data_IF_565027352079
#
_entry.id   IF_565027352079
#
_cell.length_a   1.000
_cell.length_b   1.000
_cell.length_c   1.000
_cell.angle_alpha   90.00
_cell.angle_beta   90.00
_cell.angle_gamma   90.00
#
_symmetry.space_group_name_H-M   'P 1'
#
loop_
_entity.id
_entity.type
_entity.pdbx_description
1 polymer ?
2 non-polymer ?
3 non-polymer ?
4 water ?
#
# COMPACT_ATOMS: atom_id res chain seq x y z
N UNK A 6 22.22 -7.58 -23.09
CA UNK A 6 21.18 -6.56 -22.94
C UNK A 6 19.79 -7.20 -22.93
N UNK A 7 18.80 -6.43 -22.48
CA UNK A 7 17.50 -6.96 -22.12
C UNK A 7 16.51 -6.85 -23.29
N UNK A 8 15.63 -7.83 -23.38
CA UNK A 8 14.55 -7.82 -24.35
C UNK A 8 13.35 -7.00 -23.89
N UNK A 9 13.35 -6.48 -22.66
CA UNK A 9 12.13 -5.85 -22.17
C UNK A 9 11.99 -4.44 -22.71
N UNK A 10 10.76 -3.99 -22.97
CA UNK A 10 10.56 -2.58 -23.36
C UNK A 10 11.12 -1.63 -22.30
N UNK A 11 11.53 -0.46 -22.75
CA UNK A 11 12.21 0.50 -21.89
C UNK A 11 11.41 0.85 -20.63
N UNK A 12 10.11 1.15 -20.70
CA UNK A 12 9.39 1.46 -19.45
C UNK A 12 9.40 0.30 -18.47
N UNK A 13 9.34 -0.93 -18.96
CA UNK A 13 9.40 -2.08 -18.04
C UNK A 13 10.77 -2.16 -17.39
N UNK A 14 11.84 -1.87 -18.14
CA UNK A 14 13.17 -1.90 -17.56
C UNK A 14 13.32 -0.83 -16.49
N UNK A 15 12.78 0.36 -16.74
CA UNK A 15 12.90 1.44 -15.77
C UNK A 15 12.08 1.12 -14.51
N UNK A 16 10.89 0.53 -14.67
CA UNK A 16 10.12 0.04 -13.53
C UNK A 16 10.95 -0.91 -12.67
N UNK A 17 11.62 -1.87 -13.30
CA UNK A 17 12.49 -2.81 -12.57
C UNK A 17 13.58 -2.06 -11.82
N UNK A 18 14.21 -1.08 -12.49
CA UNK A 18 15.27 -0.31 -11.86
C UNK A 18 14.76 0.43 -10.62
N UNK A 19 13.61 1.09 -10.75
CA UNK A 19 13.14 1.91 -9.63
C UNK A 19 12.68 1.07 -8.44
N UNK A 20 12.10 -0.12 -8.66
CA UNK A 20 11.63 -0.87 -7.50
C UNK A 20 12.74 -1.68 -6.85
N UNK A 21 13.81 -2.03 -7.55
CA UNK A 21 14.95 -2.69 -6.92
C UNK A 21 16.09 -1.73 -6.57
N UNK A 22 15.83 -0.42 -6.55
CA UNK A 22 16.88 0.57 -6.36
C UNK A 22 17.40 0.54 -4.93
N UNK A 23 18.69 0.20 -4.76
CA UNK A 23 19.24 0.01 -3.42
C UNK A 23 19.48 1.33 -2.73
N UNK A 24 19.88 2.37 -3.47
CA UNK A 24 20.01 3.70 -2.88
C UNK A 24 18.70 4.13 -2.22
N UNK A 25 17.57 3.89 -2.89
CA UNK A 25 16.28 4.26 -2.29
C UNK A 25 16.02 3.49 -1.00
N UNK A 26 16.50 2.23 -0.92
CA UNK A 26 16.33 1.46 0.31
C UNK A 26 17.11 2.08 1.46
N UNK A 27 18.40 2.36 1.22
CA UNK A 27 19.22 2.97 2.27
C UNK A 27 18.72 4.37 2.61
N UNK A 28 18.27 5.13 1.60
CA UNK A 28 17.73 6.46 1.86
C UNK A 28 16.54 6.38 2.81
N UNK A 29 15.65 5.40 2.61
CA UNK A 29 14.51 5.22 3.50
C UNK A 29 14.97 4.96 4.93
N UNK A 30 15.93 4.07 5.11
CA UNK A 30 16.43 3.77 6.45
C UNK A 30 17.10 4.98 7.09
N UNK A 31 17.82 5.79 6.29
CA UNK A 31 18.43 7.01 6.84
C UNK A 31 17.34 7.99 7.28
N UNK A 32 16.27 8.14 6.49
CA UNK A 32 15.22 9.09 6.88
C UNK A 32 14.44 8.60 8.11
N UNK A 33 14.37 7.29 8.32
CA UNK A 33 13.82 6.78 9.57
C UNK A 33 14.77 6.95 10.75
N UNK A 34 16.04 7.31 10.51
CA UNK A 34 17.05 7.49 11.55
C UNK A 34 17.47 6.16 12.18
N UNK A 35 17.52 5.13 11.36
CA UNK A 35 18.02 3.84 11.80
C UNK A 35 19.54 3.85 11.79
N UNK A 36 20.15 3.27 12.84
CA UNK A 36 21.61 3.08 12.87
C UNK A 36 21.98 2.00 11.87
N UNK A 37 22.55 2.40 10.74
CA UNK A 37 22.93 1.44 9.70
C UNK A 37 24.18 0.65 10.06
N UNK A 38 24.96 1.11 11.05
CA UNK A 38 26.07 0.27 11.49
C UNK A 38 25.56 -0.87 12.35
N UNK A 39 24.61 -0.57 13.26
CA UNK A 39 24.01 -1.59 14.11
C UNK A 39 23.00 -2.47 13.38
N UNK A 40 22.30 -1.94 12.37
CA UNK A 40 21.30 -2.70 11.62
C UNK A 40 21.43 -2.38 10.14
N UNK A 41 22.42 -2.96 9.47
CA UNK A 41 22.59 -2.71 8.03
C UNK A 41 21.37 -3.14 7.23
N UNK A 42 21.32 -2.64 5.99
CA UNK A 42 20.28 -3.05 5.06
C UNK A 42 20.30 -4.56 4.86
N UNK A 43 21.49 -5.14 4.73
CA UNK A 43 21.62 -6.55 4.46
C UNK A 43 21.34 -7.47 5.65
N UNK A 44 21.14 -6.92 6.84
CA UNK A 44 20.97 -7.72 8.05
C UNK A 44 19.59 -7.50 8.69
N UNK A 45 18.61 -7.10 7.89
CA UNK A 45 17.25 -6.97 8.40
C UNK A 45 16.64 -8.35 8.63
N UNK A 46 16.01 -8.55 9.78
CA UNK A 46 15.42 -9.83 10.16
C UNK A 46 13.91 -9.71 10.22
N UNK A 47 13.23 -10.57 9.45
CA UNK A 47 11.79 -10.71 9.63
C UNK A 47 11.44 -11.05 11.07
N UNK A 48 12.25 -11.90 11.71
CA UNK A 48 11.99 -12.25 13.11
C UNK A 48 12.21 -11.05 14.02
N UNK A 49 13.26 -10.27 13.77
CA UNK A 49 13.45 -9.04 14.54
C UNK A 49 12.29 -8.08 14.35
N UNK A 50 11.81 -7.92 13.12
CA UNK A 50 10.70 -6.99 12.89
C UNK A 50 9.44 -7.49 13.60
N UNK A 51 9.23 -8.80 13.58
CA UNK A 51 8.06 -9.40 14.24
C UNK A 51 8.02 -9.03 15.71
N UNK A 52 9.14 -9.22 16.41
CA UNK A 52 9.20 -8.89 17.83
C UNK A 52 8.95 -7.40 18.07
N UNK A 53 9.49 -6.54 17.18
CA UNK A 53 9.28 -5.10 17.32
C UNK A 53 7.80 -4.74 17.23
N UNK A 54 7.08 -5.36 16.29
CA UNK A 54 5.63 -5.17 16.20
C UNK A 54 4.95 -5.43 17.54
N UNK A 55 5.31 -6.53 18.20
CA UNK A 55 4.65 -6.88 19.47
C UNK A 55 4.96 -5.84 20.55
N UNK A 56 6.24 -5.46 20.68
CA UNK A 56 6.59 -4.38 21.59
C UNK A 56 5.70 -3.17 21.33
N UNK A 57 5.54 -2.81 20.05
CA UNK A 57 4.69 -1.65 19.73
C UNK A 57 3.23 -1.91 20.14
N UNK A 58 2.76 -3.15 20.00
CA UNK A 58 1.40 -3.47 20.45
C UNK A 58 1.27 -3.38 21.97
N UNK A 59 2.27 -3.90 22.71
CA UNK A 59 2.28 -3.69 24.17
C UNK A 59 2.34 -2.21 24.53
N UNK A 60 3.13 -1.42 23.79
CA UNK A 60 3.18 0.01 24.07
C UNK A 60 1.79 0.62 23.94
N UNK A 61 1.09 0.28 22.85
CA UNK A 61 -0.24 0.82 22.62
C UNK A 61 -1.21 0.37 23.71
N UNK A 62 -1.06 -0.87 24.18
CA UNK A 62 -1.92 -1.34 25.26
C UNK A 62 -1.70 -0.53 26.54
N UNK A 63 -0.42 -0.41 26.96
CA UNK A 63 -0.07 0.46 28.10
C UNK A 63 -0.68 1.84 27.97
N UNK A 64 -0.47 2.50 26.82
CA UNK A 64 -1.00 3.85 26.62
C UNK A 64 -2.51 3.88 26.81
N UNK A 65 -3.20 2.85 26.33
CA UNK A 65 -4.67 2.90 26.32
C UNK A 65 -5.22 2.84 27.74
N UNK A 66 -4.72 1.91 28.55
CA UNK A 66 -5.15 1.82 29.95
C UNK A 66 -4.87 3.12 30.68
N UNK A 67 -3.66 3.65 30.54
CA UNK A 67 -3.08 4.52 31.52
C UNK A 67 -2.15 3.65 32.33
N UNK A 68 -0.85 3.87 32.20
CA UNK A 68 0.12 3.03 32.88
C UNK A 68 1.20 3.94 33.46
N UNK A 69 1.92 3.39 34.43
CA UNK A 69 3.09 4.08 34.96
C UNK A 69 3.99 4.53 33.82
N UNK A 70 4.37 5.81 33.85
CA UNK A 70 5.36 6.30 32.91
C UNK A 70 6.61 5.43 32.92
N UNK A 71 6.96 4.85 34.07
CA UNK A 71 8.06 3.91 34.15
C UNK A 71 7.82 2.67 33.29
N UNK A 72 6.55 2.25 33.14
CA UNK A 72 6.23 1.12 32.29
C UNK A 72 6.27 1.51 30.81
N UNK A 73 5.60 2.61 30.47
CA UNK A 73 5.64 3.14 29.11
C UNK A 73 7.08 3.37 28.67
N UNK A 74 7.90 3.95 29.55
CA UNK A 74 9.30 4.23 29.19
C UNK A 74 10.10 2.95 29.03
N UNK A 75 9.82 1.91 29.83
CA UNK A 75 10.57 0.67 29.66
C UNK A 75 10.20 -0.02 28.35
N UNK A 76 8.93 0.08 27.95
CA UNK A 76 8.51 -0.50 26.68
C UNK A 76 9.11 0.26 25.51
N UNK A 77 8.84 1.57 25.44
CA UNK A 77 9.48 2.50 24.51
C UNK A 77 10.96 2.23 24.40
N UNK A 78 11.63 2.03 25.54
CA UNK A 78 13.06 1.72 25.52
C UNK A 78 13.33 0.36 24.92
N UNK A 79 12.51 -0.64 25.25
CA UNK A 79 12.70 -1.98 24.69
C UNK A 79 12.67 -1.94 23.16
N UNK A 80 11.81 -1.08 22.59
CA UNK A 80 11.69 -1.00 21.13
C UNK A 80 12.99 -0.50 20.51
N UNK A 81 13.46 0.67 20.96
CA UNK A 81 14.70 1.24 20.43
C UNK A 81 15.91 0.37 20.73
N UNK A 82 15.85 -0.44 21.79
CA UNK A 82 16.90 -1.42 22.02
C UNK A 82 16.85 -2.53 20.97
N UNK A 83 15.64 -2.90 20.53
CA UNK A 83 15.51 -3.95 19.52
C UNK A 83 15.76 -3.42 18.11
N UNK A 84 15.17 -2.28 17.77
CA UNK A 84 15.39 -1.63 16.47
C UNK A 84 16.33 -0.44 16.68
N UNK A 85 17.61 -0.56 16.32
CA UNK A 85 18.61 0.47 16.69
C UNK A 85 18.49 1.73 15.85
N UNK A 86 18.30 2.86 16.52
CA UNK A 86 18.25 4.17 15.88
C UNK A 86 19.51 4.99 16.23
N UNK A 87 19.78 5.99 15.39
CA UNK A 87 20.80 7.03 15.64
C UNK A 87 20.13 8.38 15.40
N UNK A 88 19.78 9.07 16.48
CA UNK A 88 19.05 10.33 16.38
C UNK A 88 19.97 11.56 16.40
N UNK A 89 21.28 11.38 16.27
CA UNK A 89 22.17 12.52 16.24
C UNK A 89 22.13 13.28 17.55
N UNK A 90 21.96 14.60 17.46
CA UNK A 90 21.96 15.44 18.65
C UNK A 90 20.71 15.26 19.51
N UNK A 91 19.65 14.67 18.95
CA UNK A 91 18.38 14.60 19.65
C UNK A 91 18.31 13.33 20.50
N UNK A 92 17.40 13.35 21.43
CA UNK A 92 17.07 12.15 22.20
C UNK A 92 15.97 11.36 21.50
N UNK A 93 15.96 10.03 21.66
CA UNK A 93 14.92 9.20 21.00
C UNK A 93 13.52 9.62 21.45
N UNK A 94 12.59 9.76 20.51
CA UNK A 94 11.25 10.21 20.88
C UNK A 94 10.52 9.15 21.70
N UNK A 95 9.82 9.61 22.74
CA UNK A 95 9.17 8.71 23.68
C UNK A 95 7.89 8.17 23.05
N UNK A 96 7.78 6.85 22.99
CA UNK A 96 6.61 6.19 22.40
C UNK A 96 5.54 6.10 23.47
N UNK A 97 4.64 7.09 23.49
CA UNK A 97 3.68 7.22 24.58
C UNK A 97 2.32 7.71 24.07
N UNK A 98 2.03 7.60 22.78
CA UNK A 98 0.76 8.04 22.25
C UNK A 98 0.48 7.28 20.95
N UNK A 99 -0.74 7.44 20.43
CA UNK A 99 -1.18 6.66 19.28
C UNK A 99 -0.42 7.04 18.00
N UNK A 100 -0.37 8.34 17.68
CA UNK A 100 0.35 8.81 16.50
C UNK A 100 1.78 8.30 16.47
N UNK A 101 2.42 8.25 17.63
CA UNK A 101 3.81 7.83 17.68
C UNK A 101 3.95 6.33 17.44
N UNK A 102 3.02 5.53 17.96
CA UNK A 102 3.07 4.09 17.72
C UNK A 102 2.82 3.79 16.24
N UNK A 103 1.86 4.49 15.65
CA UNK A 103 1.49 4.27 14.26
C UNK A 103 2.68 4.54 13.34
N UNK A 104 3.33 5.69 13.51
CA UNK A 104 4.52 6.03 12.72
C UNK A 104 5.56 4.91 12.76
N UNK A 105 5.85 4.38 13.96
CA UNK A 105 6.84 3.32 14.06
C UNK A 105 6.33 2.01 13.46
N UNK A 106 5.01 1.76 13.54
CA UNK A 106 4.44 0.58 12.90
C UNK A 106 4.51 0.69 11.38
N UNK A 107 4.11 1.85 10.84
CA UNK A 107 4.23 2.07 9.40
C UNK A 107 5.67 1.99 8.93
N UNK A 108 6.63 2.34 9.80
CA UNK A 108 8.03 2.16 9.44
C UNK A 108 8.41 0.68 9.37
N UNK A 109 7.83 -0.13 10.26
CA UNK A 109 8.11 -1.57 10.22
C UNK A 109 7.50 -2.23 8.99
N UNK A 110 6.26 -1.86 8.65
CA UNK A 110 5.64 -2.29 7.38
C UNK A 110 6.60 -2.09 6.21
N UNK A 111 7.16 -0.88 6.09
CA UNK A 111 8.05 -0.50 4.99
C UNK A 111 9.35 -1.31 5.04
N UNK A 112 9.96 -1.42 6.22
CA UNK A 112 11.19 -2.21 6.38
C UNK A 112 11.00 -3.67 5.97
N UNK A 113 9.83 -4.24 6.27
CA UNK A 113 9.62 -5.63 5.88
C UNK A 113 9.66 -5.76 4.36
N UNK A 114 8.97 -4.86 3.65
CA UNK A 114 8.95 -4.97 2.19
C UNK A 114 10.31 -4.66 1.58
N UNK A 115 11.08 -3.76 2.22
CA UNK A 115 12.44 -3.52 1.77
C UNK A 115 13.28 -4.79 1.91
N UNK A 116 13.14 -5.48 3.06
CA UNK A 116 13.83 -6.75 3.27
C UNK A 116 13.46 -7.78 2.19
N UNK A 117 12.17 -7.87 1.84
CA UNK A 117 11.78 -8.76 0.74
C UNK A 117 12.52 -8.37 -0.55
N UNK A 118 12.57 -7.08 -0.84
CA UNK A 118 13.22 -6.63 -2.07
C UNK A 118 14.71 -6.96 -2.07
N UNK A 119 15.40 -6.60 -0.99
CA UNK A 119 16.83 -6.86 -0.90
C UNK A 119 17.12 -8.36 -0.89
N UNK A 120 16.27 -9.16 -0.25
CA UNK A 120 16.45 -10.61 -0.29
C UNK A 120 16.31 -11.15 -1.71
N UNK A 121 15.23 -10.76 -2.40
CA UNK A 121 15.09 -11.12 -3.80
C UNK A 121 16.34 -10.71 -4.59
N UNK A 122 16.77 -9.46 -4.41
CA UNK A 122 17.85 -8.92 -5.25
C UNK A 122 19.16 -9.65 -5.03
N UNK A 123 19.46 -10.02 -3.78
CA UNK A 123 20.70 -10.71 -3.45
C UNK A 123 20.67 -12.20 -3.83
N UNK A 124 19.50 -12.85 -3.78
CA UNK A 124 19.43 -14.29 -3.98
C UNK A 124 19.43 -14.69 -5.46
N UNK A 125 19.74 -15.96 -5.68
CA UNK A 125 19.84 -16.51 -7.02
C UNK A 125 21.29 -16.83 -7.38
N UNK A 126 21.46 -17.36 -8.58
CA UNK A 126 22.77 -17.74 -9.12
C UNK A 126 23.75 -16.57 -9.09
N UNK A 129 24.54 -15.45 -15.92
CA UNK A 129 25.70 -14.89 -16.63
C UNK A 129 25.33 -14.38 -18.01
N UNK A 130 24.49 -15.14 -18.72
CA UNK A 130 24.11 -14.79 -20.09
C UNK A 130 23.05 -13.71 -20.14
N UNK A 131 22.30 -13.48 -19.07
CA UNK A 131 21.13 -12.61 -19.11
C UNK A 131 21.42 -11.25 -18.47
N UNK A 132 20.71 -10.23 -18.94
CA UNK A 132 20.80 -8.90 -18.37
C UNK A 132 20.24 -8.93 -16.94
N UNK A 133 20.93 -8.34 -15.96
CA UNK A 133 20.36 -8.27 -14.60
C UNK A 133 18.94 -7.69 -14.55
N UNK A 134 18.59 -6.80 -15.48
CA UNK A 134 17.22 -6.32 -15.57
C UNK A 134 16.26 -7.49 -15.77
N UNK A 135 16.55 -8.33 -16.78
CA UNK A 135 15.72 -9.50 -17.03
C UNK A 135 15.77 -10.48 -15.87
N UNK A 136 16.95 -10.69 -15.28
CA UNK A 136 17.08 -11.62 -14.17
C UNK A 136 16.19 -11.20 -13.02
N UNK A 137 16.19 -9.90 -12.70
CA UNK A 137 15.43 -9.43 -11.55
C UNK A 137 13.95 -9.30 -11.87
N UNK A 138 13.62 -8.98 -13.12
CA UNK A 138 12.23 -9.05 -13.58
C UNK A 138 11.59 -10.39 -13.20
N UNK A 139 12.25 -11.50 -13.56
CA UNK A 139 11.67 -12.83 -13.36
C UNK A 139 11.42 -13.11 -11.89
N UNK A 140 12.24 -12.55 -11.00
CA UNK A 140 12.08 -12.78 -9.57
C UNK A 140 10.79 -12.20 -9.01
N UNK A 141 10.12 -11.30 -9.74
CA UNK A 141 8.85 -10.74 -9.30
C UNK A 141 7.67 -11.69 -9.51
N UNK A 142 7.86 -12.76 -10.28
CA UNK A 142 6.78 -13.71 -10.56
C UNK A 142 5.54 -12.97 -11.03
N UNK A 143 5.75 -12.02 -11.92
CA UNK A 143 4.68 -11.15 -12.39
C UNK A 143 4.93 -10.83 -13.84
N UNK A 144 3.92 -11.07 -14.67
CA UNK A 144 3.99 -10.67 -16.06
C UNK A 144 3.56 -9.21 -16.18
N UNK A 145 4.38 -8.42 -16.87
CA UNK A 145 4.24 -6.97 -16.93
C UNK A 145 4.28 -6.55 -18.40
N UNK A 146 3.18 -5.99 -18.88
CA UNK A 146 3.11 -5.49 -20.25
C UNK A 146 2.76 -4.00 -20.25
N UNK A 147 3.23 -3.30 -21.26
CA UNK A 147 2.94 -1.88 -21.42
C UNK A 147 1.62 -1.71 -22.14
N UNK A 148 0.72 -0.94 -21.56
CA UNK A 148 -0.57 -0.67 -22.17
C UNK A 148 -0.40 0.53 -23.10
N UNK A 149 -0.86 0.38 -24.34
CA UNK A 149 -0.61 1.41 -25.35
C UNK A 149 -1.45 2.65 -25.06
N UNK A 150 -0.82 3.81 -25.18
CA UNK A 150 -1.50 5.07 -24.90
C UNK A 150 -2.77 5.25 -25.73
N UNK A 151 -2.81 4.71 -26.95
CA UNK A 151 -3.97 4.92 -27.82
C UNK A 151 -4.90 3.70 -27.82
N UNK A 152 -5.16 3.14 -26.65
CA UNK A 152 -6.11 2.06 -26.43
C UNK A 152 -7.27 2.57 -25.59
N UNK A 153 -8.42 1.91 -25.71
CA UNK A 153 -9.52 2.28 -24.83
C UNK A 153 -9.16 2.05 -23.36
N UNK A 154 -8.36 1.02 -23.08
CA UNK A 154 -7.88 0.73 -21.73
C UNK A 154 -7.19 1.93 -21.12
N UNK A 155 -6.16 2.45 -21.81
CA UNK A 155 -5.40 3.58 -21.27
C UNK A 155 -6.29 4.82 -21.13
N UNK A 156 -7.19 5.03 -22.09
CA UNK A 156 -8.05 6.20 -22.02
C UNK A 156 -9.03 6.11 -20.85
N UNK A 157 -9.63 4.94 -20.63
CA UNK A 157 -10.47 4.77 -19.45
C UNK A 157 -9.67 5.06 -18.19
N UNK A 158 -8.45 4.52 -18.11
CA UNK A 158 -7.61 4.69 -16.93
C UNK A 158 -7.23 6.16 -16.74
N UNK A 159 -6.83 6.84 -17.83
CA UNK A 159 -6.46 8.26 -17.72
C UNK A 159 -7.66 9.11 -17.32
N UNK A 160 -8.84 8.79 -17.84
CA UNK A 160 -10.07 9.48 -17.42
C UNK A 160 -10.34 9.27 -15.93
N UNK A 161 -10.09 8.05 -15.44
CA UNK A 161 -10.25 7.74 -14.01
C UNK A 161 -9.33 8.62 -13.16
N UNK A 162 -8.11 8.86 -13.64
CA UNK A 162 -7.18 9.71 -12.90
C UNK A 162 -7.63 11.17 -12.90
N UNK A 163 -8.07 11.68 -14.06
CA UNK A 163 -8.52 13.08 -14.14
C UNK A 163 -9.71 13.34 -13.23
N UNK A 164 -10.76 12.51 -13.34
CA UNK A 164 -12.03 12.85 -12.72
C UNK A 164 -12.02 12.67 -11.19
N UNK A 165 -11.25 11.72 -10.66
CA UNK A 165 -11.20 11.49 -9.23
C UNK A 165 -9.98 12.15 -8.56
N UNK A 166 -9.34 13.10 -9.24
CA UNK A 166 -8.30 13.93 -8.64
C UNK A 166 -8.95 15.23 -8.18
N UNK A 167 -9.01 15.44 -6.86
CA UNK A 167 -9.62 16.64 -6.28
C UNK A 167 -8.58 17.48 -5.54
N UNK A 172 -3.14 19.71 -3.72
CA UNK A 172 -1.77 20.17 -3.57
C UNK A 172 -0.84 19.69 -4.70
N UNK A 173 -1.38 18.93 -5.67
CA UNK A 173 -0.60 18.49 -6.81
C UNK A 173 -1.53 18.16 -7.98
N UNK A 174 -0.99 18.30 -9.19
CA UNK A 174 -1.63 17.75 -10.36
C UNK A 174 -1.02 16.38 -10.65
N UNK A 175 -1.80 15.51 -11.28
CA UNK A 175 -1.40 14.13 -11.51
C UNK A 175 -1.30 13.88 -13.01
N UNK A 176 -0.19 13.28 -13.42
CA UNK A 176 0.05 12.93 -14.82
C UNK A 176 0.50 11.47 -14.91
N UNK A 177 -0.19 10.69 -15.72
CA UNK A 177 0.15 9.29 -15.90
C UNK A 177 1.29 9.17 -16.90
N UNK A 178 2.41 8.59 -16.48
CA UNK A 178 3.59 8.42 -17.34
C UNK A 178 3.50 7.11 -18.11
N UNK A 179 3.37 6.00 -17.38
CA UNK A 179 3.25 4.65 -17.93
C UNK A 179 2.10 3.90 -17.25
N UNK A 180 1.39 3.09 -18.03
CA UNK A 180 0.41 2.12 -17.53
C UNK A 180 0.92 0.73 -17.89
N UNK A 181 1.11 -0.11 -16.86
CA UNK A 181 1.46 -1.52 -17.06
C UNK A 181 0.27 -2.41 -16.72
N UNK A 182 -0.04 -3.35 -17.60
CA UNK A 182 -0.94 -4.46 -17.26
C UNK A 182 -0.13 -5.54 -16.55
N UNK A 183 -0.63 -6.01 -15.41
CA UNK A 183 0.13 -6.98 -14.62
C UNK A 183 -0.70 -8.22 -14.30
N UNK A 184 0.00 -9.36 -14.21
CA UNK A 184 -0.57 -10.67 -13.85
C UNK A 184 0.42 -11.35 -12.90
N UNK A 185 0.11 -11.32 -11.60
CA UNK A 185 0.93 -12.02 -10.62
C UNK A 185 0.69 -13.51 -10.75
N UNK A 186 1.75 -14.31 -10.61
CA UNK A 186 1.56 -15.76 -10.63
C UNK A 186 0.64 -16.18 -9.50
N UNK A 187 -0.33 -17.03 -9.82
CA UNK A 187 -1.23 -17.59 -8.84
C UNK A 187 -2.47 -16.77 -8.57
N UNK A 188 -2.54 -15.51 -9.02
CA UNK A 188 -3.67 -14.68 -8.62
C UNK A 188 -4.93 -15.04 -9.39
N UNK A 189 -4.78 -15.41 -10.67
CA UNK A 189 -5.93 -15.85 -11.48
C UNK A 189 -6.71 -16.97 -10.79
N UNK A 190 -5.98 -18.02 -10.36
CA UNK A 190 -6.58 -19.18 -9.69
C UNK A 190 -7.16 -18.79 -8.34
N UNK A 191 -6.39 -18.03 -7.55
CA UNK A 191 -6.80 -17.63 -6.21
C UNK A 191 -8.06 -16.76 -6.24
N UNK A 192 -8.20 -15.94 -7.28
CA UNK A 192 -9.32 -15.02 -7.36
C UNK A 192 -10.58 -15.64 -7.91
N UNK A 193 -10.48 -16.76 -8.64
CA UNK A 193 -11.59 -17.23 -9.47
C UNK A 193 -12.88 -17.49 -8.68
N UNK A 194 -12.87 -18.15 -7.52
CA UNK A 194 -14.13 -18.26 -6.77
C UNK A 194 -14.78 -16.93 -6.45
N UNK A 195 -13.99 -15.91 -6.14
CA UNK A 195 -14.58 -14.64 -5.75
C UNK A 195 -15.15 -13.88 -6.93
N UNK A 196 -14.79 -14.25 -8.16
CA UNK A 196 -15.38 -13.65 -9.35
C UNK A 196 -16.89 -13.85 -9.42
N UNK A 197 -17.43 -14.80 -8.64
CA UNK A 197 -18.87 -15.04 -8.59
C UNK A 197 -19.62 -13.95 -7.81
N UNK A 198 -18.99 -13.37 -6.78
CA UNK A 198 -19.59 -12.26 -6.06
C UNK A 198 -19.98 -11.16 -7.03
N UNK A 199 -21.13 -10.55 -6.79
CA UNK A 199 -21.44 -9.33 -7.52
C UNK A 199 -20.57 -8.20 -6.99
N UNK A 200 -20.78 -7.00 -7.52
CA UNK A 200 -20.14 -5.80 -7.01
C UNK A 200 -18.61 -5.91 -7.10
N UNK A 201 -18.13 -6.18 -8.29
CA UNK A 201 -16.71 -6.13 -8.56
C UNK A 201 -16.35 -4.75 -9.07
N UNK A 202 -15.31 -4.14 -8.51
CA UNK A 202 -14.99 -2.76 -8.82
C UNK A 202 -13.49 -2.60 -9.03
N UNK A 203 -13.13 -1.70 -9.93
CA UNK A 203 -11.73 -1.39 -10.21
C UNK A 203 -11.33 -0.21 -9.31
N UNK A 204 -10.43 -0.45 -8.37
CA UNK A 204 -10.16 0.52 -7.30
C UNK A 204 -8.67 0.78 -7.16
N UNK A 205 -8.35 1.94 -6.60
CA UNK A 205 -6.98 2.37 -6.42
C UNK A 205 -6.36 1.84 -5.13
N UNK A 206 -5.06 1.56 -5.18
CA UNK A 206 -4.31 1.26 -3.97
C UNK A 206 -2.90 1.82 -4.11
N UNK A 207 -2.57 2.77 -3.24
CA UNK A 207 -1.26 3.40 -3.26
C UNK A 207 -0.34 2.85 -2.18
N UNK A 208 0.97 2.91 -2.45
CA UNK A 208 1.97 2.47 -1.50
C UNK A 208 3.30 3.10 -1.89
N UNK A 209 4.25 3.08 -0.98
CA UNK A 209 5.57 3.63 -1.27
C UNK A 209 6.26 2.80 -2.35
N UNK A 210 7.14 3.46 -3.10
CA UNK A 210 7.86 2.77 -4.17
C UNK A 210 8.73 1.65 -3.63
N UNK A 211 9.35 1.85 -2.46
CA UNK A 211 10.21 0.82 -1.89
C UNK A 211 9.46 -0.43 -1.45
N UNK A 212 8.12 -0.44 -1.47
CA UNK A 212 7.32 -1.63 -1.18
C UNK A 212 6.94 -2.45 -2.41
N UNK A 213 7.19 -1.96 -3.63
CA UNK A 213 6.56 -2.61 -4.79
C UNK A 213 7.23 -3.92 -5.21
N UNK A 214 8.48 -4.17 -4.81
CA UNK A 214 9.01 -5.50 -5.06
C UNK A 214 8.31 -6.54 -4.19
N UNK A 215 8.02 -6.18 -2.93
CA UNK A 215 7.23 -7.06 -2.08
C UNK A 215 5.80 -7.22 -2.59
N UNK A 216 5.16 -6.10 -2.95
CA UNK A 216 3.76 -6.17 -3.36
C UNK A 216 3.60 -7.08 -4.57
N UNK A 217 4.54 -6.99 -5.52
CA UNK A 217 4.39 -7.76 -6.74
C UNK A 217 4.75 -9.23 -6.53
N UNK A 218 5.74 -9.54 -5.70
CA UNK A 218 6.04 -10.95 -5.52
C UNK A 218 5.03 -11.64 -4.59
N UNK A 219 4.43 -10.91 -3.65
CA UNK A 219 3.56 -11.52 -2.65
C UNK A 219 2.12 -11.06 -2.71
N UNK A 220 1.78 -10.09 -3.55
CA UNK A 220 0.43 -9.55 -3.56
C UNK A 220 0.19 -8.62 -2.37
N UNK A 221 -0.94 -7.91 -2.39
CA UNK A 221 -1.32 -7.09 -1.25
C UNK A 221 -1.64 -8.01 -0.08
N UNK A 222 -1.16 -7.65 1.11
CA UNK A 222 -1.24 -8.46 2.32
C UNK A 222 -1.94 -7.71 3.45
N UNK A 223 -2.27 -8.45 4.50
CA UNK A 223 -2.95 -7.92 5.66
C UNK A 223 -1.91 -7.81 6.77
N UNK A 224 -2.01 -6.76 7.58
CA UNK A 224 -1.07 -6.61 8.69
C UNK A 224 -1.03 -7.89 9.53
N UNK A 225 0.14 -8.34 9.95
CA UNK A 225 0.22 -9.51 10.85
C UNK A 225 -0.48 -9.24 12.18
N UNK A 226 -0.83 -10.29 12.93
CA UNK A 226 -1.52 -10.04 14.21
C UNK A 226 -0.63 -9.38 15.26
N UNK A 227 0.70 -9.56 15.21
CA UNK A 227 1.59 -8.84 16.13
C UNK A 227 1.43 -7.32 16.03
N UNK A 228 1.06 -6.82 14.86
CA UNK A 228 1.13 -5.38 14.60
C UNK A 228 0.02 -4.60 15.32
N UNK A 229 0.31 -3.37 15.70
CA UNK A 229 -0.75 -2.52 16.26
C UNK A 229 -1.85 -2.27 15.24
N UNK A 230 -3.07 -2.08 15.75
CA UNK A 230 -4.20 -1.74 14.91
C UNK A 230 -4.36 -0.22 14.79
N UNK A 231 -3.56 0.55 15.52
CA UNK A 231 -3.62 2.03 15.51
C UNK A 231 -3.60 2.59 14.09
N UNK A 232 -4.54 3.47 13.80
CA UNK A 232 -4.67 4.07 12.49
C UNK A 232 -5.50 3.28 11.49
N UNK A 233 -5.77 2.00 11.73
CA UNK A 233 -6.64 1.23 10.83
C UNK A 233 -8.10 1.53 11.16
N UNK A 234 -8.71 2.47 10.43
CA UNK A 234 -10.06 2.90 10.76
C UNK A 234 -11.03 1.74 10.76
N UNK A 235 -10.84 0.76 9.90
CA UNK A 235 -11.78 -0.35 9.84
C UNK A 235 -11.12 -1.67 10.13
N UNK A 236 -10.10 -1.66 10.99
CA UNK A 236 -9.40 -2.88 11.35
C UNK A 236 -8.39 -3.28 10.28
N UNK A 237 -7.67 -4.36 10.57
CA UNK A 237 -6.62 -4.82 9.68
C UNK A 237 -7.26 -5.43 8.43
N UNK A 238 -7.03 -4.81 7.28
CA UNK A 238 -7.49 -5.35 6.01
C UNK A 238 -6.68 -4.78 4.85
N UNK A 239 -7.22 -4.94 3.64
CA UNK A 239 -6.66 -4.33 2.44
C UNK A 239 -7.58 -3.19 2.01
N UNK A 240 -7.01 -1.99 1.87
CA UNK A 240 -7.76 -0.74 1.73
C UNK A 240 -7.70 -0.23 0.29
N UNK A 241 -8.81 0.33 -0.20
CA UNK A 241 -8.89 0.87 -1.55
C UNK A 241 -9.75 2.11 -1.59
N UNK A 242 -9.45 2.99 -2.54
CA UNK A 242 -10.21 4.22 -2.77
C UNK A 242 -10.83 4.19 -4.17
N UNK A 243 -11.94 4.91 -4.33
CA UNK A 243 -12.44 5.22 -5.66
C UNK A 243 -12.02 6.62 -6.11
N UNK A 244 -11.10 7.24 -5.38
CA UNK A 244 -10.56 8.57 -5.66
C UNK A 244 -9.04 8.46 -5.76
N UNK A 245 -8.48 8.78 -6.93
CA UNK A 245 -7.05 8.53 -7.07
C UNK A 245 -6.26 9.36 -6.07
N UNK A 246 -6.79 10.53 -5.69
CA UNK A 246 -6.15 11.42 -4.72
C UNK A 246 -5.96 10.73 -3.37
N UNK A 247 -7.02 10.07 -2.89
CA UNK A 247 -6.93 9.43 -1.58
C UNK A 247 -5.84 8.38 -1.58
N UNK A 248 -5.75 7.57 -2.64
CA UNK A 248 -4.73 6.53 -2.67
C UNK A 248 -3.34 7.10 -2.94
N UNK A 249 -3.26 8.14 -3.77
CA UNK A 249 -1.95 8.70 -4.11
C UNK A 249 -1.24 9.26 -2.88
N UNK A 250 -1.99 9.69 -1.85
CA UNK A 250 -1.35 10.14 -0.61
C UNK A 250 -0.54 9.02 0.05
N UNK A 251 -0.91 7.76 -0.20
CA UNK A 251 -0.15 6.67 0.42
C UNK A 251 1.12 6.33 -0.35
N UNK A 252 1.38 7.02 -1.47
CA UNK A 252 2.67 6.89 -2.14
C UNK A 252 3.76 7.63 -1.41
N UNK A 253 3.40 8.56 -0.52
CA UNK A 253 4.35 9.35 0.25
C UNK A 253 5.41 9.98 -0.65
N UNK A 254 4.98 10.57 -1.76
CA UNK A 254 5.93 11.08 -2.73
C UNK A 254 6.43 12.46 -2.34
N UNK A 255 7.76 12.63 -2.33
CA UNK A 255 8.40 13.90 -2.04
C UNK A 255 8.67 14.68 -3.32
N UNK A 256 8.47 16.00 -3.26
CA UNK A 256 8.85 16.88 -4.37
C UNK A 256 10.32 16.73 -4.74
N UNK A 257 11.12 16.16 -3.84
CA UNK A 257 12.45 15.72 -4.24
C UNK A 257 12.41 14.69 -5.36
N UNK A 258 11.56 13.67 -5.23
CA UNK A 258 11.41 12.64 -6.26
C UNK A 258 9.91 12.49 -6.53
N UNK A 259 9.34 13.34 -7.43
CA UNK A 259 7.87 13.44 -7.53
C UNK A 259 7.23 12.37 -8.40
N UNK A 260 7.78 11.15 -8.38
CA UNK A 260 7.23 10.01 -9.09
C UNK A 260 6.72 8.99 -8.09
N UNK A 261 5.50 8.50 -8.31
CA UNK A 261 4.94 7.46 -7.47
C UNK A 261 4.35 6.32 -8.29
N UNK A 262 4.13 5.19 -7.62
CA UNK A 262 3.50 3.99 -8.19
C UNK A 262 2.16 3.75 -7.50
N UNK A 263 1.15 3.39 -8.29
CA UNK A 263 -0.19 3.17 -7.76
C UNK A 263 -0.84 2.01 -8.51
N UNK A 264 -1.62 1.22 -7.78
CA UNK A 264 -2.25 0.03 -8.33
C UNK A 264 -3.72 0.28 -8.64
N UNK A 265 -4.19 -0.35 -9.72
CA UNK A 265 -5.61 -0.59 -9.94
C UNK A 265 -5.88 -2.07 -9.70
N UNK A 266 -6.78 -2.37 -8.75
CA UNK A 266 -7.17 -3.74 -8.47
C UNK A 266 -8.63 -3.96 -8.77
N UNK A 267 -8.94 -5.09 -9.39
CA UNK A 267 -10.30 -5.59 -9.36
C UNK A 267 -10.58 -6.16 -7.97
N UNK A 268 -11.57 -5.61 -7.28
CA UNK A 268 -11.89 -6.06 -5.93
C UNK A 268 -13.30 -6.61 -5.92
N UNK A 269 -13.46 -7.81 -5.39
CA UNK A 269 -14.77 -8.47 -5.32
C UNK A 269 -15.39 -8.13 -3.97
N UNK A 270 -16.24 -7.11 -3.97
CA UNK A 270 -16.75 -6.56 -2.73
C UNK A 270 -17.94 -7.37 -2.20
N UNK A 271 -18.78 -7.90 -3.08
CA UNK A 271 -19.99 -8.57 -2.61
C UNK A 271 -20.92 -7.61 -1.91
N UNK A 272 -21.58 -8.08 -0.83
CA UNK A 272 -22.45 -7.22 -0.03
C UNK A 272 -21.59 -6.39 0.92
N UNK A 273 -21.74 -5.07 0.84
CA UNK A 273 -20.89 -4.13 1.57
C UNK A 273 -21.49 -3.76 2.92
N UNK A 274 -20.70 -3.92 3.97
CA UNK A 274 -21.02 -3.45 5.31
C UNK A 274 -20.68 -1.96 5.38
N UNK A 275 -21.70 -1.11 5.28
CA UNK A 275 -21.50 0.32 5.05
C UNK A 275 -21.47 1.08 6.37
N UNK A 276 -20.35 1.79 6.63
CA UNK A 276 -20.10 2.42 7.92
C UNK A 276 -19.74 3.89 7.73
N UNK A 277 -20.19 4.71 8.67
CA UNK A 277 -19.82 6.12 8.70
C UNK A 277 -18.67 6.41 9.64
N UNK A 278 -18.39 5.53 10.60
CA UNK A 278 -17.42 5.85 11.65
C UNK A 278 -16.50 4.68 11.87
N UNK A 279 -15.35 4.99 12.47
CA UNK A 279 -14.36 3.98 12.80
C UNK A 279 -15.00 2.79 13.49
N UNK A 280 -14.59 1.60 13.08
CA UNK A 280 -15.06 0.38 13.73
C UNK A 280 -14.05 -0.70 13.39
N UNK A 281 -13.28 -1.12 14.38
CA UNK A 281 -12.26 -2.14 14.17
C UNK A 281 -12.94 -3.48 13.93
N UNK A 282 -12.91 -3.93 12.68
CA UNK A 282 -13.56 -5.17 12.26
C UNK A 282 -12.63 -6.33 12.56
N UNK A 283 -13.19 -7.38 13.14
CA UNK A 283 -12.49 -8.65 13.27
C UNK A 283 -13.22 -9.80 12.58
N UNK A 284 -14.54 -9.70 12.42
CA UNK A 284 -15.30 -10.62 11.58
C UNK A 284 -16.47 -9.85 11.00
N UNK A 285 -16.72 -10.04 9.71
CA UNK A 285 -17.86 -9.37 9.11
C UNK A 285 -19.15 -10.05 9.52
N UNK A 286 -20.26 -9.33 9.54
CA UNK A 286 -21.57 -9.99 9.66
C UNK A 286 -21.78 -11.02 8.56
N UNK A 287 -22.55 -12.06 8.88
CA UNK A 287 -22.93 -13.05 7.87
C UNK A 287 -23.56 -12.35 6.68
N UNK A 288 -23.18 -12.79 5.48
CA UNK A 288 -23.70 -12.20 4.26
C UNK A 288 -23.02 -10.91 3.82
N UNK A 289 -22.02 -10.43 4.54
CA UNK A 289 -21.24 -9.26 4.16
C UNK A 289 -19.85 -9.70 3.75
N UNK A 290 -19.30 -9.09 2.70
CA UNK A 290 -17.99 -9.51 2.24
C UNK A 290 -16.96 -8.39 2.16
N UNK A 291 -17.33 -7.16 2.51
CA UNK A 291 -16.41 -6.03 2.51
C UNK A 291 -17.01 -4.93 3.38
N UNK A 292 -16.16 -3.99 3.76
CA UNK A 292 -16.60 -2.75 4.39
C UNK A 292 -16.51 -1.61 3.38
N UNK A 293 -17.54 -0.80 3.32
CA UNK A 293 -17.47 0.48 2.63
C UNK A 293 -17.55 1.61 3.66
N UNK A 294 -16.45 2.38 3.77
CA UNK A 294 -16.51 3.65 4.49
C UNK A 294 -17.16 4.69 3.61
N UNK A 295 -18.21 5.33 4.14
CA UNK A 295 -19.03 6.25 3.36
C UNK A 295 -18.46 7.67 3.47
N UNK A 296 -18.10 8.25 2.32
CA UNK A 296 -17.53 9.58 2.28
C UNK A 296 -18.55 10.66 1.98
N UNK A 297 -18.17 11.91 2.27
CA UNK A 297 -18.99 13.06 1.87
C UNK A 297 -19.13 13.12 0.36
N UNK A 298 -18.04 12.89 -0.36
CA UNK A 298 -18.03 12.92 -1.81
C UNK A 298 -17.83 11.52 -2.37
N UNK A 299 -18.59 11.19 -3.40
CA UNK A 299 -18.58 9.92 -4.11
C UNK A 299 -18.57 10.20 -5.61
N UNK A 300 -18.02 9.28 -6.42
CA UNK A 300 -18.10 9.47 -7.87
C UNK A 300 -19.55 9.40 -8.33
N UNK A 301 -19.90 10.27 -9.28
CA UNK A 301 -21.24 10.31 -9.87
C UNK A 301 -21.60 8.93 -10.41
N UNK A 302 -22.57 8.25 -9.81
CA UNK A 302 -22.91 6.88 -10.26
C UNK A 302 -23.51 6.80 -11.67
N UNK A 303 -23.91 7.93 -12.25
CA UNK A 303 -24.45 7.91 -13.62
C UNK A 303 -23.35 7.72 -14.66
N UNK A 304 -22.09 7.98 -14.30
CA UNK A 304 -20.96 7.83 -15.20
C UNK A 304 -20.16 6.56 -14.93
N UNK A 305 -20.71 5.62 -14.16
CA UNK A 305 -20.10 4.31 -14.01
C UNK A 305 -19.98 3.62 -15.37
N UNK A 306 -18.78 3.23 -15.77
CA UNK A 306 -18.59 2.49 -16.99
C UNK A 306 -17.97 1.13 -16.64
N UNK A 307 -17.92 0.26 -17.64
CA UNK A 307 -17.43 -1.10 -17.45
C UNK A 307 -16.19 -1.34 -18.29
N UNK A 308 -15.31 -2.19 -17.77
CA UNK A 308 -14.04 -2.54 -18.42
C UNK A 308 -13.79 -4.00 -18.08
N UNK A 309 -14.02 -4.88 -19.06
CA UNK A 309 -13.84 -6.33 -18.90
C UNK A 309 -14.75 -6.90 -17.82
N UNK A 310 -15.98 -6.38 -17.75
CA UNK A 310 -16.95 -6.85 -16.78
C UNK A 310 -16.79 -6.31 -15.37
N UNK A 311 -15.90 -5.35 -15.16
CA UNK A 311 -15.64 -4.79 -13.84
C UNK A 311 -16.12 -3.35 -13.84
N UNK A 312 -16.82 -2.95 -12.79
CA UNK A 312 -17.27 -1.56 -12.70
C UNK A 312 -16.09 -0.63 -12.45
N UNK A 313 -16.04 0.46 -13.22
CA UNK A 313 -15.03 1.51 -13.02
C UNK A 313 -15.76 2.76 -12.59
N UNK A 314 -15.60 3.22 -11.34
CA UNK A 314 -16.37 4.38 -10.85
C UNK A 314 -15.66 5.70 -11.11
N UNK A 315 -15.51 6.05 -12.38
CA UNK A 315 -14.73 7.23 -12.78
C UNK A 315 -15.56 8.50 -12.83
N UNK A 316 -16.84 8.45 -12.51
CA UNK A 316 -17.63 9.65 -12.48
C UNK A 316 -17.02 10.74 -11.62
N UNK A 317 -17.20 11.97 -12.07
CA UNK A 317 -16.66 13.11 -11.34
C UNK A 317 -17.31 13.18 -9.95
N UNK A 318 -16.57 13.73 -9.00
CA UNK A 318 -17.02 13.78 -7.62
C UNK A 318 -18.27 14.61 -7.39
N UNK A 319 -19.29 14.02 -6.76
CA UNK A 319 -20.51 14.71 -6.37
C UNK A 319 -20.75 14.45 -4.88
N UNK A 320 -21.65 15.24 -4.30
CA UNK A 320 -22.06 14.98 -2.93
C UNK A 320 -22.77 13.64 -2.82
N UNK A 321 -22.46 12.90 -1.75
CA UNK A 321 -23.12 11.63 -1.48
C UNK A 321 -24.41 11.80 -0.69
N UNK A 322 -24.52 12.86 0.11
CA UNK A 322 -25.65 13.06 0.98
C UNK A 322 -25.60 12.33 2.30
N UNK A 323 -24.49 11.68 2.62
CA UNK A 323 -24.38 10.99 3.90
C UNK A 323 -24.37 12.02 5.01
N UNK A 324 -25.27 11.85 5.99
CA UNK A 324 -25.46 12.84 7.04
C UNK A 324 -24.19 13.05 7.86
N UNK A 325 -23.94 12.16 8.82
CA UNK A 325 -22.89 12.36 9.83
C UNK A 325 -21.69 11.50 9.45
N UNK A 326 -20.91 11.96 8.47
CA UNK A 326 -19.76 11.23 7.96
C UNK A 326 -18.47 11.81 8.51
N UNK A 327 -17.59 10.91 8.97
CA UNK A 327 -16.22 11.26 9.33
C UNK A 327 -15.30 11.35 8.12
N UNK A 328 -15.70 10.81 6.96
CA UNK A 328 -14.82 10.63 5.82
C UNK A 328 -15.16 11.62 4.73
N UNK A 329 -14.13 12.25 4.16
CA UNK A 329 -14.33 13.08 2.98
C UNK A 329 -14.63 12.24 1.74
N UNK A 330 -13.96 11.08 1.62
CA UNK A 330 -14.13 10.17 0.49
C UNK A 330 -14.37 8.73 0.96
N UNK A 331 -15.02 7.96 0.10
CA UNK A 331 -15.19 6.53 0.32
C UNK A 331 -13.86 5.81 0.56
N UNK A 332 -13.94 4.64 1.19
CA UNK A 332 -12.89 3.64 1.10
C UNK A 332 -13.53 2.25 1.22
N UNK A 333 -12.77 1.25 0.80
CA UNK A 333 -13.26 -0.11 0.69
C UNK A 333 -12.22 -1.03 1.29
N UNK A 334 -12.66 -2.02 2.06
CA UNK A 334 -11.75 -2.90 2.77
C UNK A 334 -12.23 -4.33 2.61
N UNK A 335 -11.33 -5.23 2.26
CA UNK A 335 -11.63 -6.65 2.29
C UNK A 335 -10.65 -7.31 3.24
N UNK A 336 -11.08 -8.44 3.82
CA UNK A 336 -10.35 -9.12 4.88
C UNK A 336 -9.86 -10.49 4.44
N UNK A 337 -9.94 -10.78 3.15
CA UNK A 337 -9.38 -11.99 2.55
C UNK A 337 -8.50 -11.57 1.38
N UNK A 338 -7.23 -11.98 1.38
CA UNK A 338 -6.32 -11.55 0.32
C UNK A 338 -6.75 -12.04 -1.05
N UNK A 339 -7.58 -13.09 -1.12
CA UNK A 339 -7.95 -13.66 -2.40
C UNK A 339 -9.04 -12.87 -3.10
N UNK A 340 -9.61 -11.87 -2.43
CA UNK A 340 -10.65 -11.02 -3.01
C UNK A 340 -10.10 -9.90 -3.92
N UNK A 341 -8.79 -9.86 -4.11
CA UNK A 341 -8.12 -8.81 -4.87
C UNK A 341 -7.44 -9.42 -6.09
N UNK A 342 -7.75 -8.88 -7.27
CA UNK A 342 -7.06 -9.26 -8.52
C UNK A 342 -6.39 -7.99 -9.06
N UNK A 343 -5.07 -7.90 -8.86
CA UNK A 343 -4.28 -6.76 -9.32
C UNK A 343 -4.25 -6.72 -10.85
N UNK A 344 -4.74 -5.63 -11.45
CA UNK A 344 -4.80 -5.52 -12.91
C UNK A 344 -3.77 -4.57 -13.52
N UNK A 345 -3.59 -3.37 -12.97
CA UNK A 345 -2.68 -2.38 -13.56
C UNK A 345 -1.75 -1.77 -12.52
N UNK A 346 -0.60 -1.31 -12.99
CA UNK A 346 0.35 -0.55 -12.19
C UNK A 346 0.70 0.73 -12.96
N UNK A 347 0.40 1.89 -12.38
CA UNK A 347 0.63 3.19 -13.00
C UNK A 347 1.87 3.84 -12.41
N UNK A 348 2.72 4.40 -13.27
CA UNK A 348 3.80 5.29 -12.85
C UNK A 348 3.29 6.71 -13.03
N UNK A 349 3.19 7.45 -11.92
CA UNK A 349 2.57 8.77 -11.90
C UNK A 349 3.61 9.84 -11.62
N UNK A 350 3.50 10.98 -12.31
CA UNK A 350 4.27 12.16 -12.00
C UNK A 350 3.39 13.09 -11.17
N UNK A 351 3.88 13.47 -9.99
CA UNK A 351 3.18 14.41 -9.12
C UNK A 351 3.70 15.80 -9.45
N UNK A 352 2.82 16.68 -9.93
CA UNK A 352 3.19 18.07 -10.24
C UNK A 352 2.70 18.95 -9.09
N UNK A 353 3.58 19.22 -8.14
CA UNK A 353 3.20 19.99 -6.95
C UNK A 353 3.04 21.47 -7.29
N UNK A 354 2.00 22.08 -6.75
CA UNK A 354 1.77 23.49 -7.06
C UNK A 354 1.11 24.20 -5.88
#
# INVERSE_FOLDING_TARGET
GPLGSKSKLPKPVQDLIKMIFDVESMKKAMVEYEIDLQKMPLGKLSKRQIQAAYSILSEVQQAVSQGSSDSQILDLSNRFYTLIPHDFGMKKPPLLNNADSVQAKAEMLDNLLDIEVAYSLLRGGSDDSSKDPIDVNYEKLKTDIKVVDRDSEEAEIIRKYVKNTHATTHNAYDLEVIDIFKIEREGECQRYKPFKQLHNRRLLWHGSRTTNFAGILSQGLRIAPPEAPVTGYMFGKGIYFADMVSKSANYCHTSQGDPIGLILLGEVALGNMYELKHASHISKLPKGKHSVKGLGKTTPDPSANISLDGVDVPLGTGISSGVNDTSLLYNEYIVYDIAQVNLKYLLKLKFNFKT
#
